data_IF_201907185354
#
_entry.id   IF_201907185354
#
_cell.length_a   1.000
_cell.length_b   1.000
_cell.length_c   1.000
_cell.angle_alpha   90.00
_cell.angle_beta   90.00
_cell.angle_gamma   90.00
#
_symmetry.space_group_name_H-M   'P 1'
#
loop_
_entity.id
_entity.type
_entity.pdbx_description
1 polymer ?
#
# COMPACT_ATOMS: atom_id res chain seq x y z
N UNK A 1 -23.05 21.35 -8.91
CA UNK A 1 -23.09 19.98 -7.72
C UNK A 1 -21.60 20.48 -7.67
N UNK A 2 -21.12 20.24 -5.84
CA UNK A 2 -19.70 20.01 -5.75
C UNK A 2 -19.14 18.68 -5.99
N UNK A 3 -17.86 18.41 -6.33
CA UNK A 3 -17.58 16.76 -7.18
C UNK A 3 -17.37 15.94 -5.71
N UNK A 4 -17.92 14.65 -5.67
CA UNK A 4 -17.33 13.86 -4.71
C UNK A 4 -16.08 13.70 -4.83
N UNK A 5 -14.92 13.94 -3.70
CA UNK A 5 -13.67 13.49 -3.60
C UNK A 5 -13.62 11.96 -3.10
N UNK A 6 -12.91 11.00 -4.12
CA UNK A 6 -12.93 10.11 -3.88
C UNK A 6 -11.27 9.41 -4.01
N UNK A 7 -11.27 8.13 -3.30
CA UNK A 7 -9.40 7.73 -3.65
C UNK A 7 -10.02 6.69 -4.96
N UNK A 8 -9.38 7.18 -6.73
CA UNK A 8 -9.69 5.92 -7.46
C UNK A 8 -9.38 4.69 -7.04
N UNK A 9 -9.73 3.74 -7.99
CA UNK A 9 -9.76 2.25 -8.41
C UNK A 9 -8.51 2.29 -8.31
N UNK A 10 -7.55 1.53 -7.81
CA UNK A 10 -6.32 1.37 -8.02
C UNK A 10 -5.86 0.06 -7.45
N UNK A 11 -4.46 -0.58 -8.27
CA UNK A 11 -3.86 -1.67 -7.88
C UNK A 11 -2.83 -1.06 -6.54
N UNK A 12 -2.92 -2.28 -5.67
CA UNK A 12 -2.62 -1.34 -4.51
C UNK A 12 -0.48 -1.75 -4.60
N UNK A 13 -0.61 -2.04 -5.42
CA UNK A 13 1.16 -2.64 -5.45
C UNK A 13 2.07 -1.45 -6.30
N UNK A 14 1.60 0.03 -6.68
CA UNK A 14 1.79 0.90 -7.27
C UNK A 14 2.28 1.83 -5.84
N UNK A 15 1.74 1.33 -4.59
CA UNK A 15 2.47 2.66 -3.79
C UNK A 15 3.96 1.98 -3.43
N UNK A 16 4.37 0.84 -3.90
CA UNK A 16 5.84 0.56 -4.09
C UNK A 16 6.70 0.81 -5.27
N UNK A 17 6.31 1.67 -5.97
CA UNK A 17 6.86 2.05 -7.02
C UNK A 17 6.94 3.62 -7.09
N UNK A 18 5.90 3.64 -7.23
CA UNK A 18 5.38 5.35 -7.28
C UNK A 18 5.93 6.06 -6.41
N UNK A 19 6.73 7.68 -6.65
CA UNK A 19 6.43 8.77 -5.42
C UNK A 19 5.82 8.68 -4.64
N UNK A 20 6.45 9.19 -3.18
CA UNK A 20 4.98 9.40 -2.19
C UNK A 20 3.86 10.26 -2.60
N UNK A 21 4.40 11.89 -3.55
CA UNK A 21 3.99 12.63 -3.74
C UNK A 21 2.67 12.20 -4.40
N UNK A 22 2.68 10.95 -4.63
CA UNK A 22 1.74 10.50 -6.04
C UNK A 22 -0.12 10.10 -5.26
N UNK A 23 -0.08 9.83 -3.98
CA UNK A 23 -1.17 10.00 -3.40
C UNK A 23 -2.20 11.53 -3.93
N UNK A 24 -1.79 12.05 -4.05
CA UNK A 24 -2.20 13.13 -4.12
C UNK A 24 -2.98 13.34 -5.29
N UNK A 25 -2.11 12.53 -6.04
CA UNK A 25 -2.95 12.36 -7.25
C UNK A 25 -4.10 11.08 -7.29
N UNK A 26 -3.81 10.37 -6.03
CA UNK A 26 -5.23 9.38 -6.01
C UNK A 26 -6.42 9.88 -5.66
N UNK A 27 -6.37 10.67 -5.33
CA UNK A 27 -7.74 11.80 -5.14
C UNK A 27 -8.48 12.20 -6.38
N UNK A 28 -9.38 11.87 -6.82
CA UNK A 28 -9.86 12.48 -7.78
C UNK A 28 -11.78 12.45 -7.58
N UNK A 29 -11.95 13.49 -8.10
CA UNK A 29 -13.39 13.85 -8.13
C UNK A 29 -14.66 12.83 -9.53
N UNK A 30 -13.55 12.10 -10.50
CA UNK A 30 -14.51 10.96 -11.19
C UNK A 30 -13.81 10.12 -11.19
N UNK A 31 -14.26 8.71 -11.51
CA UNK A 31 -13.22 7.55 -12.03
C UNK A 31 -13.22 7.66 -13.62
N UNK A 32 -14.12 8.28 -14.42
CA UNK A 32 -13.98 7.50 -15.45
C UNK A 32 -13.01 9.10 -16.71
N UNK A 33 -13.54 10.73 -16.01
CA UNK A 33 -12.64 11.66 -16.81
C UNK A 33 -12.89 12.99 -15.95
N UNK A 34 -11.97 13.54 -15.61
CA UNK A 34 -12.03 14.69 -14.94
C UNK A 34 -11.59 15.97 -15.76
N UNK A 35 -11.31 17.30 -15.20
CA UNK A 35 -10.66 18.46 -15.93
C UNK A 35 -9.30 18.23 -14.69
N UNK A 36 -7.93 18.24 -15.24
CA UNK A 36 -7.06 18.91 -14.09
C UNK A 36 -7.13 19.79 -13.22
N UNK A 37 -7.82 20.89 -13.74
CA UNK A 37 -8.09 22.22 -12.80
C UNK A 37 -8.70 21.92 -11.76
N UNK A 38 -9.71 20.70 -11.88
CA UNK A 38 -9.89 20.28 -10.40
C UNK A 38 -8.55 19.70 -9.34
N UNK A 39 -7.86 19.98 -9.47
CA UNK A 39 -6.39 19.59 -8.52
C UNK A 39 -6.03 20.94 -8.98
N UNK A 40 -6.37 21.99 -8.87
CA UNK A 40 -5.92 23.10 -8.88
C UNK A 40 -4.70 23.49 -7.85
N UNK A 41 -5.25 22.83 -6.48
CA UNK A 41 -5.10 23.34 -5.31
C UNK A 41 -3.89 22.38 -5.04
N UNK A 42 -3.35 20.76 -5.71
CA UNK A 42 -2.22 20.42 -5.09
C UNK A 42 -0.87 21.70 -5.62
N UNK A 43 -0.19 20.60 -4.67
CA UNK A 43 1.18 21.35 -4.44
C UNK A 43 2.35 20.76 -5.68
N UNK A 44 1.65 21.30 -6.72
CA UNK A 44 2.89 20.48 -8.16
C UNK A 44 4.11 21.09 -7.99
N UNK A 45 4.60 21.82 -7.52
CA UNK A 45 5.64 22.61 -7.35
C UNK A 45 6.98 21.49 -6.21
N UNK A 46 6.03 21.06 -5.19
CA UNK A 46 6.64 19.72 -4.23
C UNK A 46 7.52 18.91 -5.00
N UNK A 47 8.50 18.36 -4.01
CA UNK A 47 9.23 17.57 -4.37
C UNK A 47 8.30 15.93 -4.60
N UNK A 48 8.79 15.32 -4.88
CA UNK A 48 8.07 13.97 -5.39
C UNK A 48 8.20 12.95 -4.19
N UNK A 49 9.34 12.63 -4.44
CA UNK A 49 10.24 11.38 -2.99
C UNK A 49 9.86 12.68 -1.32
N UNK A 50 9.43 11.55 -0.38
CA UNK A 50 9.34 12.24 0.41
C UNK A 50 11.29 12.58 1.64
N UNK A 51 10.84 13.47 2.19
CA UNK A 51 12.35 13.08 3.07
C UNK A 51 11.72 12.54 4.10
N UNK A 52 12.11 11.61 4.74
CA UNK A 52 12.41 10.72 5.83
C UNK A 52 12.83 11.82 6.91
N UNK A 53 13.15 13.07 6.74
CA UNK A 53 13.73 14.00 7.97
C UNK A 53 15.00 13.60 8.49
N UNK A 54 15.43 14.30 9.56
CA UNK A 54 17.23 13.92 10.71
C UNK A 54 16.77 12.90 11.00
N UNK A 55 17.72 12.00 11.52
CA UNK A 55 18.11 11.52 12.21
C UNK A 55 17.75 11.79 13.45
N UNK A 56 18.27 12.95 13.91
CA UNK A 56 17.95 13.22 15.36
C UNK A 56 16.57 13.72 15.70
N UNK A 57 16.10 13.67 14.87
CA UNK A 57 13.92 13.59 14.94
C UNK A 57 13.36 12.21 15.46
N UNK A 58 14.59 11.36 14.82
CA UNK A 58 13.90 9.79 15.05
C UNK A 58 14.66 9.53 16.24
N UNK A 59 15.63 9.80 16.61
CA UNK A 59 16.02 9.58 17.74
C UNK A 59 14.86 10.34 19.41
N UNK A 60 15.25 11.76 19.11
CA UNK A 60 14.09 12.24 19.46
C UNK A 60 12.57 11.71 20.20
N UNK A 61 12.23 11.20 18.79
CA UNK A 61 11.23 10.88 18.75
C UNK A 61 11.34 9.20 19.37
N UNK A 62 11.98 8.50 18.84
CA UNK A 62 12.14 7.37 19.77
C UNK A 62 12.08 7.50 21.56
N UNK A 63 13.29 8.09 21.88
CA UNK A 63 13.34 8.44 23.55
C UNK A 63 12.45 9.10 24.12
N UNK A 64 11.56 10.00 23.44
CA UNK A 64 10.24 10.32 24.33
C UNK A 64 8.98 9.19 24.91
N UNK A 65 9.10 7.94 24.28
CA UNK A 65 8.41 7.30 23.98
C UNK A 65 8.80 5.94 25.17
N UNK A 66 10.18 5.91 25.56
CA UNK A 66 10.85 4.70 26.28
C UNK A 66 11.24 5.26 27.90
N UNK A 67 11.40 4.89 28.83
CA UNK A 67 12.00 4.73 30.09
C UNK A 67 13.51 5.02 29.86
N UNK A 68 14.04 5.76 30.74
CA UNK A 68 15.38 6.45 30.45
C UNK A 68 16.07 5.22 30.70
N UNK A 69 16.31 3.85 31.51
CA UNK A 69 17.10 3.29 31.19
C UNK A 69 16.96 2.15 29.81
N UNK A 70 16.10 2.32 28.94
CA UNK A 70 15.79 1.91 27.89
C UNK A 70 16.16 2.78 26.49
N UNK A 71 16.92 4.09 27.24
CA UNK A 71 17.02 4.99 25.76
C UNK A 71 18.19 5.06 25.03
N UNK A 72 18.87 3.92 25.20
CA UNK A 72 20.28 4.07 24.69
C UNK A 72 20.05 2.97 23.61
N UNK A 73 19.16 1.77 24.18
CA UNK A 73 18.71 1.11 23.13
C UNK A 73 17.63 1.27 22.47
N UNK A 74 16.52 2.25 22.56
CA UNK A 74 15.67 2.97 21.99
C UNK A 74 16.47 3.91 20.80
N UNK A 75 17.50 4.22 21.14
CA UNK A 75 18.61 5.14 20.20
C UNK A 75 18.90 4.20 19.17
N UNK A 76 19.57 3.37 19.30
CA UNK A 76 19.98 2.07 18.38
C UNK A 76 19.16 2.32 17.37
N UNK A 77 18.08 1.40 17.77
CA UNK A 77 16.62 0.93 17.43
C UNK A 77 16.76 2.28 16.36
N UNK A 78 16.18 3.67 16.60
CA UNK A 78 16.37 4.46 15.81
C UNK A 78 17.09 4.55 14.58
N UNK A 79 18.28 4.74 14.58
CA UNK A 79 19.74 5.10 13.92
C UNK A 79 19.01 3.69 12.62
N UNK A 80 19.22 2.19 13.49
CA UNK A 80 19.42 1.22 12.50
C UNK A 80 17.67 1.37 12.03
N UNK A 81 16.78 2.49 12.14
CA UNK A 81 15.61 1.82 11.55
C UNK A 81 15.72 3.15 9.90
N UNK A 82 16.13 4.41 11.07
CA UNK A 82 16.35 5.45 9.83
C UNK A 82 17.21 5.43 8.56
N UNK A 83 18.58 4.45 9.17
CA UNK A 83 19.35 3.68 7.73
C UNK A 83 18.55 2.69 6.93
N UNK A 84 17.82 1.84 7.43
CA UNK A 84 16.91 0.84 6.65
C UNK A 84 16.33 1.61 5.71
N UNK A 85 15.47 2.79 5.98
CA UNK A 85 14.36 3.58 5.24
C UNK A 85 15.13 4.04 4.22
N UNK A 86 16.10 4.62 5.06
CA UNK A 86 17.03 5.89 3.99
C UNK A 86 17.28 4.83 2.63
N UNK A 87 18.43 3.55 3.06
CA UNK A 87 18.23 2.90 1.51
C UNK A 87 17.31 2.31 1.22
N UNK A 88 16.41 1.66 1.40
CA UNK A 88 15.12 1.18 0.96
C UNK A 88 14.70 1.98 -0.16
N UNK A 89 14.75 3.55 0.49
CA UNK A 89 14.11 5.02 -0.46
C UNK A 89 15.03 5.03 -1.63
N UNK A 90 16.40 5.03 -1.32
CA UNK A 90 17.23 5.44 -2.24
C UNK A 90 17.50 4.47 -3.49
N UNK A 91 16.97 2.72 -3.23
CA UNK A 91 17.39 1.44 -4.15
C UNK A 91 15.75 1.87 -4.49
N UNK A 92 14.69 2.15 -4.29
CA UNK A 92 12.96 2.34 -5.13
C UNK A 92 13.53 3.75 -6.18
N UNK A 93 14.53 4.93 -5.30
CA UNK A 93 14.01 6.02 -6.30
C UNK A 93 15.25 5.68 -7.49
N UNK A 94 16.46 5.08 -7.48
CA UNK A 94 17.01 4.27 -8.40
C UNK A 94 16.38 3.45 -9.50
N UNK A 95 15.81 2.52 -8.78
CA UNK A 95 14.79 1.86 -9.16
C UNK A 95 13.90 2.44 -10.40
N UNK A 96 13.21 3.26 -9.94
CA UNK A 96 11.72 4.31 -10.75
C UNK A 96 12.86 4.87 -11.92
N UNK A 97 14.03 5.26 -11.55
CA UNK A 97 14.48 6.59 -12.37
C UNK A 97 15.02 5.27 -13.49
N UNK A 98 15.14 4.05 -13.37
CA UNK A 98 15.72 3.06 -14.27
C UNK A 98 14.76 2.98 -15.17
N UNK A 99 13.76 2.73 -14.64
CA UNK A 99 12.13 2.53 -15.31
C UNK A 99 11.65 3.56 -15.97
N UNK A 100 12.13 4.99 -15.76
CA UNK A 100 12.27 6.01 -16.52
C UNK A 100 12.91 6.05 -17.73
N UNK A 101 14.02 5.59 -17.27
CA UNK A 101 15.00 5.37 -18.44
C UNK A 101 14.64 4.50 -19.77
N UNK A 102 14.31 3.46 -19.07
CA UNK A 102 13.90 2.22 -20.53
C UNK A 102 12.57 2.52 -20.83
N UNK A 103 11.89 3.61 -20.41
CA UNK A 103 10.63 4.02 -21.19
C UNK A 103 11.24 5.13 -21.78
N UNK A 104 11.91 5.91 -22.08
CA UNK A 104 12.88 6.73 -22.54
C UNK A 104 11.72 8.41 -21.84
N UNK A 105 11.20 8.13 -20.53
CA UNK A 105 10.59 9.24 -19.70
C UNK A 105 11.80 10.41 -19.05
N UNK A 106 11.22 11.55 -18.87
CA UNK A 106 12.65 12.54 -18.12
C UNK A 106 11.95 11.61 -16.43
N UNK A 107 12.96 11.89 -15.64
CA UNK A 107 12.77 11.29 -14.42
C UNK A 107 11.91 12.64 -13.48
N UNK A 108 11.04 12.26 -12.86
CA UNK A 108 10.28 13.35 -12.08
C UNK A 108 10.85 14.11 -10.87
N UNK A 109 11.30 15.49 -10.91
CA UNK A 109 11.68 15.97 -9.27
C UNK A 109 10.50 16.87 -8.35
N UNK A 110 8.73 17.17 -9.36
CA UNK A 110 8.37 17.81 -8.97
C UNK A 110 6.19 17.12 -9.05
N UNK A 111 5.44 17.02 -8.32
CA UNK A 111 4.16 16.42 -8.94
C UNK A 111 3.31 16.98 -9.95
N UNK A 112 4.03 18.24 -10.99
CA UNK A 112 3.60 18.30 -12.03
C UNK A 112 4.28 17.38 -13.09
N UNK A 113 5.81 17.44 -12.79
CA UNK A 113 6.93 16.26 -13.84
C UNK A 113 6.45 14.77 -13.49
N UNK A 114 5.96 14.60 -11.81
CA UNK A 114 5.48 13.37 -11.99
C UNK A 114 4.00 13.12 -13.00
N UNK A 115 3.23 13.74 -12.49
CA UNK A 115 1.92 13.56 -13.47
C UNK A 115 2.16 13.27 -15.17
N UNK A 116 3.09 14.35 -15.57
CA UNK A 116 3.37 13.74 -16.93
C UNK A 116 4.18 12.63 -17.22
N UNK A 117 4.86 12.04 -16.20
CA UNK A 117 5.70 11.06 -16.26
C UNK A 117 4.78 9.49 -16.22
N UNK A 118 3.82 9.71 -15.24
CA UNK A 118 2.56 8.87 -14.88
C UNK A 118 1.74 8.59 -16.41
N UNK A 119 1.57 9.85 -17.38
CA UNK A 119 0.95 9.72 -18.42
C UNK A 119 1.83 8.86 -19.60
N UNK A 120 2.96 9.06 -19.45
CA UNK A 120 3.73 8.51 -20.26
C UNK A 120 4.37 6.85 -19.88
N UNK A 121 3.84 6.28 -18.66
CA UNK A 121 3.62 4.75 -18.35
C UNK A 121 2.14 4.64 -18.57
N UNK A 122 1.33 5.55 -18.85
CA UNK A 122 -0.18 4.83 -19.05
C UNK A 122 -0.89 4.76 -17.99
N UNK A 123 -0.48 5.60 -16.83
CA UNK A 123 -1.53 5.13 -15.59
C UNK A 123 -2.71 6.26 -15.58
N UNK A 124 -2.34 7.21 -16.38
CA UNK A 124 -3.77 8.40 -16.37
C UNK A 124 -3.18 8.73 -18.55
N UNK A 125 -4.44 8.87 -18.66
CA UNK A 125 -4.19 9.22 -20.12
C UNK A 125 -4.84 10.93 -19.95
N UNK A 126 -4.71 11.61 -20.77
CA UNK A 126 -4.42 12.91 -20.49
C UNK A 126 -4.70 13.53 -22.25
N UNK A 127 -6.26 14.15 -22.37
CA UNK A 127 -6.51 15.06 -23.30
C UNK A 127 -7.12 15.83 -23.36
N UNK A 128 -6.28 16.63 -23.61
CA UNK A 128 -6.10 18.37 -23.09
C UNK A 128 -6.30 18.44 -22.00
N UNK A 129 -7.10 19.55 -21.33
CA UNK A 129 -7.09 19.52 -20.10
C UNK A 129 -8.07 18.53 -19.42
N UNK A 130 -8.43 17.33 -19.91
CA UNK A 130 -9.22 16.14 -19.20
C UNK A 130 -8.16 14.51 -18.85
N UNK A 131 -8.16 14.49 -18.06
CA UNK A 131 -7.55 13.56 -17.19
C UNK A 131 -8.59 11.93 -17.26
N UNK A 132 -7.79 10.67 -17.54
CA UNK A 132 -8.72 9.56 -17.05
C UNK A 132 -7.72 8.83 -16.33
N UNK A 133 -8.14 8.32 -14.54
CA UNK A 133 -7.20 7.71 -13.95
C UNK A 133 -7.35 6.12 -14.90
N UNK A 134 -6.14 5.77 -14.49
CA UNK A 134 -5.52 4.36 -15.38
C UNK A 134 -5.16 3.52 -13.73
N UNK A 135 -5.09 3.37 -12.71
CA UNK A 135 -4.49 2.84 -11.41
C UNK A 135 -4.95 1.79 -11.52
N UNK A 136 -5.94 1.16 -11.89
CA UNK A 136 -6.66 -0.48 -12.28
C UNK A 136 -5.50 -0.97 -13.17
N UNK A 137 -4.65 -0.77 -13.88
CA UNK A 137 -3.83 -1.20 -14.39
C UNK A 137 -2.72 -1.99 -13.25
N UNK A 138 -1.95 -3.50 -13.68
CA UNK A 138 -1.23 -3.99 -12.85
C UNK A 138 0.19 -3.25 -13.21
N UNK A 139 1.39 -2.92 -12.21
CA UNK A 139 2.79 -2.50 -12.49
C UNK A 139 3.17 -3.17 -13.56
N UNK A 140 2.89 -5.27 -13.20
CA UNK A 140 3.99 -5.61 -14.28
C UNK A 140 3.41 -5.30 -15.77
N UNK A 141 2.22 -5.31 -16.10
CA UNK A 141 1.86 -4.78 -17.50
C UNK A 141 2.30 -3.74 -18.16
N UNK A 142 2.39 -2.52 -17.06
CA UNK A 142 3.12 -1.38 -17.32
C UNK A 142 4.09 -0.63 -17.62
N UNK A 143 4.84 -1.35 -16.67
CA UNK A 143 6.34 -1.15 -15.29
C UNK A 143 7.35 -1.67 -16.76
N UNK A 144 8.43 -1.30 -17.60
CA UNK A 144 9.64 -1.69 -18.24
C UNK A 144 10.39 -2.52 -16.84
N UNK A 145 9.84 -3.63 -16.23
CA UNK A 145 10.35 -4.59 -15.21
C UNK A 145 11.14 -5.81 -16.02
N UNK A 146 12.11 -5.95 -15.94
CA UNK A 146 13.14 -7.14 -16.69
C UNK A 146 13.64 -8.09 -15.94
N UNK A 147 13.60 -9.24 -16.42
CA UNK A 147 14.19 -10.82 -15.85
C UNK A 147 13.62 -11.11 -14.21
N UNK A 148 14.06 -10.76 -13.19
CA UNK A 148 14.09 -11.28 -11.56
C UNK A 148 12.76 -10.23 -11.28
N UNK A 149 12.98 -9.11 -11.76
CA UNK A 149 12.23 -7.84 -11.20
C UNK A 149 10.97 -8.28 -11.35
N UNK A 150 10.37 -9.15 -12.22
CA UNK A 150 8.97 -9.18 -12.73
C UNK A 150 8.70 -10.10 -11.78
N UNK A 151 9.41 -11.48 -11.29
CA UNK A 151 9.16 -12.37 -10.39
C UNK A 151 9.15 -12.36 -9.11
N UNK A 152 10.03 -10.72 -8.75
CA UNK A 152 9.97 -10.34 -7.42
C UNK A 152 8.65 -9.60 -7.05
N UNK A 153 8.50 -8.68 -8.18
CA UNK A 153 6.73 -7.88 -8.21
C UNK A 153 6.09 -9.06 -8.10
N UNK A 154 5.50 -10.05 -8.97
CA UNK A 154 4.55 -11.11 -8.34
C UNK A 154 4.82 -11.93 -6.85
N UNK A 155 5.51 -11.99 -6.68
CA UNK A 155 6.07 -12.54 -5.33
C UNK A 155 5.27 -11.57 -4.31
N UNK A 156 5.85 -9.90 -4.46
CA UNK A 156 5.30 -9.11 -3.55
C UNK A 156 3.88 -8.76 -3.88
N UNK A 157 3.19 -8.56 -4.93
CA UNK A 157 1.79 -8.65 -4.94
C UNK A 157 1.21 -9.73 -4.23
N UNK A 158 1.44 -11.04 -4.21
CA UNK A 158 0.58 -12.01 -3.44
C UNK A 158 1.20 -11.31 -2.05
N UNK A 159 2.35 -10.76 -1.56
CA UNK A 159 2.32 -10.52 -0.36
C UNK A 159 1.60 -9.65 0.35
N UNK A 160 0.88 -8.88 -0.59
CA UNK A 160 0.54 -6.79 -0.38
C UNK A 160 -1.27 -8.01 -0.14
N UNK A 161 -1.17 -8.12 -1.15
CA UNK A 161 -2.70 -9.28 -0.92
C UNK A 161 -2.90 -9.61 0.39
N UNK A 162 -2.26 -10.92 0.64
CA UNK A 162 -2.02 -11.13 2.34
C UNK A 162 -2.18 -10.23 3.01
N UNK A 163 -1.47 -9.10 3.45
CA UNK A 163 -1.43 -7.78 4.21
C UNK A 163 -3.13 -7.03 3.90
N UNK A 164 -3.39 -7.03 3.09
CA UNK A 164 -4.59 -6.29 3.44
C UNK A 164 -5.91 -7.41 3.49
N UNK A 165 -6.23 -8.31 3.08
CA UNK A 165 -6.73 -9.27 3.94
C UNK A 165 -6.63 -8.96 5.53
N UNK A 166 -5.62 -9.54 5.85
CA UNK A 166 -5.48 -9.29 7.18
C UNK A 166 -5.68 -7.67 7.83
N UNK A 167 -5.51 -6.35 7.63
CA UNK A 167 -6.18 -5.14 7.70
C UNK A 167 -7.84 -5.29 8.04
N UNK A 168 -7.76 -5.67 6.60
CA UNK A 168 -9.45 -6.09 6.36
C UNK A 168 -10.54 -7.01 7.60
N UNK A 169 -9.77 -8.09 7.85
CA UNK A 169 -9.63 -9.19 9.26
C UNK A 169 -10.11 -8.39 10.09
N UNK A 170 -8.73 -7.67 10.90
CA UNK A 170 -9.06 -6.78 11.91
C UNK A 170 -10.03 -5.91 12.22
N UNK A 171 -10.37 -5.12 10.91
CA UNK A 171 -11.20 -4.46 11.04
C UNK A 171 -12.62 -4.99 11.36
N UNK A 172 -12.55 -6.10 10.79
CA UNK A 172 -13.94 -7.26 10.89
C UNK A 172 -14.23 -7.57 12.60
N UNK A 173 -12.59 -7.96 12.99
CA UNK A 173 -12.37 -8.73 14.19
C UNK A 173 -12.55 -7.42 15.16
N UNK A 174 -12.32 -6.59 15.10
CA UNK A 174 -12.40 -4.86 15.90
C UNK A 174 -14.02 -5.31 16.54
N UNK A 175 -15.23 -5.51 15.69
CA UNK A 175 -16.13 -5.56 15.41
C UNK A 175 -17.12 -6.30 16.24
N UNK A 176 -16.54 -7.61 16.31
CA UNK A 176 -16.98 -9.41 16.89
C UNK A 176 -17.14 -9.30 18.42
N UNK A 177 -17.73 -9.98 18.92
CA UNK A 177 -18.10 -9.86 20.15
C UNK A 177 -16.73 -11.18 20.91
N UNK A 178 -15.98 -10.54 22.07
CA UNK A 178 -15.23 -11.20 22.79
C UNK A 178 -15.19 -12.45 23.21
N UNK A 179 -14.50 -13.20 23.19
CA UNK A 179 -14.00 -14.50 24.14
C UNK A 179 -12.64 -14.27 24.36
N UNK A 180 -12.90 -14.94 25.89
CA UNK A 180 -11.52 -14.39 26.32
C UNK A 180 -9.91 -14.18 25.52
N UNK A 181 -9.32 -14.88 24.55
CA UNK A 181 -7.90 -14.27 23.67
C UNK A 181 -8.18 -14.22 22.81
N UNK A 182 -9.48 -15.00 21.53
CA UNK A 182 -9.78 -14.97 20.44
C UNK A 182 -10.60 -13.97 19.62
N UNK A 183 -10.97 -13.54 18.78
CA UNK A 183 -11.51 -13.18 17.75
C UNK A 183 -12.07 -14.26 16.67
N UNK A 184 -13.45 -14.28 16.49
CA UNK A 184 -14.10 -15.49 15.59
C UNK A 184 -15.00 -13.80 14.36
N UNK A 185 -14.46 -14.23 13.13
CA UNK A 185 -15.25 -13.32 11.85
C UNK A 185 -15.63 -14.39 11.18
N UNK A 186 -17.11 -14.26 11.16
CA UNK A 186 -17.94 -14.84 10.29
C UNK A 186 -18.58 -13.75 9.07
N UNK A 187 -17.83 -14.20 7.70
CA UNK A 187 -18.03 -13.11 6.68
C UNK A 187 -18.51 -14.51 5.64
N UNK A 188 -19.23 -13.27 4.63
CA UNK A 188 -19.65 -14.04 3.33
C UNK A 188 -17.80 -13.35 2.50
N UNK A 189 -18.28 -14.52 1.91
CA UNK A 189 -16.54 -14.40 0.50
C UNK A 189 -16.76 -13.23 -0.03
N UNK A 190 -17.82 -13.49 -0.80
CA UNK A 190 -18.33 -12.42 -2.25
C UNK A 190 -18.21 -10.72 -1.42
N UNK A 191 -18.95 -10.77 -0.46
CA UNK A 191 -19.04 -9.48 0.56
C UNK A 191 -17.73 -9.05 0.63
N UNK A 192 -16.57 -10.24 1.20
CA UNK A 192 -15.44 -9.91 1.41
C UNK A 192 -14.31 -9.57 0.55
N UNK A 193 -14.86 -10.09 -0.85
CA UNK A 193 -13.76 -9.86 -2.38
C UNK A 193 -14.39 -8.67 -2.50
N UNK A 194 -15.56 -8.12 -2.86
CA UNK A 194 -16.23 -7.32 -2.89
C UNK A 194 -15.41 -5.63 -2.38
N UNK A 195 -15.09 -5.93 -0.92
CA UNK A 195 -14.60 -4.93 -0.12
C UNK A 195 -13.42 -4.32 -0.52
N UNK A 196 -12.74 -5.58 -0.72
CA UNK A 196 -11.27 -5.50 -1.20
C UNK A 196 -11.22 -5.17 -2.87
N UNK A 197 -12.28 -4.97 -3.49
CA UNK A 197 -11.83 -4.67 -4.84
C UNK A 197 -11.01 -6.03 -5.31
N UNK A 198 -11.20 -7.51 -4.94
CA UNK A 198 -10.27 -8.59 -5.53
C UNK A 198 -11.51 -9.85 -6.27
N UNK A 199 -10.61 -10.41 -6.52
CA UNK A 199 -11.45 -11.45 -7.07
C UNK A 199 -11.42 -12.65 -6.18
N UNK A 200 -12.72 -13.45 -5.61
CA UNK A 200 -12.83 -14.27 -4.44
C UNK A 200 -11.79 -15.31 -4.75
N UNK A 201 -11.15 -15.76 -5.36
CA UNK A 201 -10.27 -16.68 -5.60
C UNK A 201 -8.80 -16.41 -5.12
N UNK A 202 -8.40 -14.65 -5.16
CA UNK A 202 -7.30 -14.21 -4.73
C UNK A 202 -6.97 -13.80 -3.49
N UNK A 203 -8.60 -13.82 -2.39
CA UNK A 203 -9.06 -13.92 -1.31
C UNK A 203 -8.96 -15.08 -0.90
N UNK A 204 -9.22 -15.95 -1.45
CA UNK A 204 -8.96 -17.40 -0.49
C UNK A 204 -7.37 -17.66 -0.64
N UNK A 205 -6.87 -17.37 -1.80
CA UNK A 205 -4.95 -17.71 -2.16
C UNK A 205 -4.52 -16.73 -0.72
N UNK A 206 -4.95 -15.86 -0.73
CA UNK A 206 -4.20 -14.77 0.79
C UNK A 206 -5.03 -15.02 1.78
N UNK A 207 -6.13 -15.94 1.93
CA UNK A 207 -6.34 -15.88 3.04
C UNK A 207 -5.61 -17.63 3.75
N UNK A 208 -5.22 -18.65 3.10
CA UNK A 208 -4.57 -19.58 2.93
C UNK A 208 -2.93 -19.43 3.64
N UNK A 209 -2.71 -18.31 2.56
CA UNK A 209 -0.77 -17.61 2.75
C UNK A 209 -1.28 -17.29 4.38
N UNK A 210 -2.10 -16.40 4.77
CA UNK A 210 -2.06 -15.59 5.88
C UNK A 210 -2.49 -16.63 7.33
N UNK A 211 -2.88 -17.66 6.79
CA UNK A 211 -2.92 -19.00 7.68
C UNK A 211 -1.50 -19.42 7.69
N UNK A 212 -1.20 -19.90 6.77
CA UNK A 212 0.53 -20.14 7.23
C UNK A 212 1.34 -19.32 7.83
N UNK A 213 1.39 -18.24 7.34
CA UNK A 213 2.18 -16.83 8.05
C UNK A 213 1.47 -16.39 9.57
N UNK A 214 0.78 -16.39 9.58
CA UNK A 214 0.05 -15.55 10.97
C UNK A 214 -0.38 -16.75 11.57
N UNK A 215 -1.07 -17.91 11.32
CA UNK A 215 -2.21 -19.19 12.34
C UNK A 215 -2.88 -18.71 13.04
N UNK A 216 -3.55 -17.87 11.72
CA UNK A 216 -5.40 -17.54 11.36
C UNK A 216 -5.86 -19.76 10.94
N UNK A 217 -7.13 -19.59 11.80
CA UNK A 217 -7.91 -20.72 11.30
C UNK A 217 -9.09 -20.60 10.30
N UNK A 218 -9.19 -20.97 9.38
CA UNK A 218 -10.48 -20.61 8.80
C UNK A 218 -10.99 -21.78 7.99
N UNK A 219 -12.75 -22.04 8.40
CA UNK A 219 -13.61 -22.75 8.03
C UNK A 219 -14.78 -22.57 7.32
N UNK A 220 -15.04 -22.80 6.39
CA UNK A 220 -14.22 -24.07 5.88
C UNK A 220 -12.76 -23.82 5.28
N UNK A 221 -11.82 -24.89 5.21
CA UNK A 221 -10.63 -24.49 5.11
C UNK A 221 -10.56 -23.42 3.37
N UNK A 222 -9.65 -23.38 3.13
CA UNK A 222 -9.92 -22.27 1.51
C UNK A 222 -10.03 -22.97 0.30
N UNK A 223 -9.35 -24.60 0.36
CA UNK A 223 -9.66 -25.01 -1.24
C UNK A 223 -11.10 -25.53 -1.12
N UNK A 224 -11.62 -24.95 -0.07
CA UNK A 224 -13.49 -25.97 -0.22
C UNK A 224 -13.78 -24.39 -0.78
N UNK A 225 -14.69 -24.75 -1.86
CA UNK A 225 -15.57 -23.59 -2.34
C UNK A 225 -16.95 -23.58 -1.59
N UNK A 226 -17.21 -22.85 -0.74
CA UNK A 226 -17.83 -22.22 0.09
C UNK A 226 -18.29 -20.55 0.32
N UNK A 227 -19.48 -20.06 0.27
CA UNK A 227 -19.58 -18.38 0.46
C UNK A 227 -19.46 -18.14 1.35
N UNK A 228 -20.21 -18.54 2.54
CA UNK A 228 -19.54 -18.30 4.21
C UNK A 228 -18.09 -18.87 4.92
N UNK A 229 -17.21 -17.61 4.80
CA UNK A 229 -15.87 -18.19 5.63
C UNK A 229 -16.11 -18.02 7.23
N UNK A 230 -15.62 -18.57 8.10
CA UNK A 230 -15.56 -18.26 9.74
C UNK A 230 -13.69 -18.22 9.82
N UNK A 231 -13.52 -17.32 10.34
CA UNK A 231 -11.65 -16.98 10.02
C UNK A 231 -11.83 -16.73 12.28
N UNK A 232 -10.72 -17.29 12.49
CA UNK A 232 -10.13 -17.49 13.77
C UNK A 232 -9.32 -16.45 13.74
N UNK A 233 -8.58 -15.52 14.76
CA UNK A 233 -7.98 -14.94 15.04
C UNK A 233 -7.40 -14.69 16.32
N UNK A 234 -6.05 -15.00 16.96
CA UNK A 234 -5.26 -15.05 17.87
C UNK A 234 -5.24 -13.23 18.31
N UNK A 235 -6.36 -12.82 19.33
CA UNK A 235 -6.19 -11.33 20.00
C UNK A 235 -5.58 -11.69 21.30
N UNK A 236 -4.65 -10.13 21.37
CA UNK A 236 -4.05 -9.03 20.38
C UNK A 236 -2.94 -9.48 19.85
N UNK A 237 -2.10 -10.43 20.12
CA UNK A 237 -1.56 -10.85 18.72
C UNK A 237 -0.98 -10.14 17.00
N UNK A 238 -2.85 -10.58 16.51
CA UNK A 238 -3.24 -10.74 15.33
C UNK A 238 -2.88 -8.99 15.16
N UNK A 239 -3.89 -8.48 15.79
CA UNK A 239 -4.10 -6.92 15.63
C UNK A 239 -2.79 -6.11 15.90
N UNK A 240 -1.63 -6.82 16.75
CA UNK A 240 -0.23 -5.85 16.99
C UNK A 240 0.58 -6.22 15.69
N UNK A 241 0.20 -7.17 15.22
CA UNK A 241 1.28 -7.74 14.18
C UNK A 241 0.82 -7.30 12.78
N UNK A 242 -0.43 -6.30 12.69
CA UNK A 242 -1.24 -5.52 11.66
C UNK A 242 -1.77 -4.30 12.00
N UNK A 243 -0.79 -3.70 12.42
CA UNK A 243 -1.03 -2.27 12.79
C UNK A 243 -1.56 -1.43 12.20
N UNK A 244 -1.39 -1.84 10.60
CA UNK A 244 -2.47 -0.23 9.41
C UNK A 244 -3.48 -0.27 9.08
N UNK A 245 -3.73 0.52 8.96
CA UNK A 245 -5.10 1.19 8.49
C UNK A 245 -5.63 0.48 6.74
N UNK A 246 -4.04 0.87 5.80
CA UNK A 246 -3.80 0.83 4.35
C UNK A 246 -2.34 0.37 4.46
N UNK A 247 -2.19 -0.08 3.20
CA UNK A 247 -1.18 -0.85 2.95
C UNK A 247 0.28 0.28 3.08
N UNK A 248 0.97 0.38 3.77
CA UNK A 248 2.51 1.26 4.11
C UNK A 248 3.18 1.00 2.86
N UNK A 249 3.81 2.31 2.42
CA UNK A 249 4.77 2.22 1.36
C UNK A 249 6.16 1.73 1.68
N UNK A 250 6.92 0.94 1.03
CA UNK A 250 7.96 -0.20 1.82
C UNK A 250 9.07 0.79 2.75
N UNK A 251 9.18 2.05 2.41
CA UNK A 251 10.14 2.60 3.13
C UNK A 251 8.73 3.09 4.86
N UNK A 252 7.93 2.98 4.93
CA UNK A 252 7.01 3.10 5.52
C UNK A 252 6.30 1.84 6.60
N UNK A 253 7.01 0.76 6.04
CA UNK A 253 6.25 -0.18 7.14
C UNK A 253 7.42 -0.56 8.09
N UNK A 254 6.94 -0.57 9.12
CA UNK A 254 7.77 -0.73 10.55
C UNK A 254 8.13 -2.35 10.65
#
# INVERSE_FOLDING_TARGET
>A
MAPQWQRALMVPSWIRWLPCSFAYLTVVPDQHRFSRKAWSMLPWDKAVWCDPGSVDDWVARAQRHHPRREADHAELHAREHYDRVVRVRAARVELFTEMCRRRGLPVPHTLEELLSCLVGFGLFEMDGEWLTPRLDQNPIDLLPLAGDEILNEERAQRDDRTVLVAITLRELAGRTRRRWRRRQVTTDLHAFASALRMPEAEVRRALAHLGEIAGIQVDPPPAVARDRVRVTVAWPSFARRFPFDDLPAPEHAL
#
